data_IF_974021546191
#
_entry.id   IF_974021546191
#
_cell.length_a   1.000
_cell.length_b   1.000
_cell.length_c   1.000
_cell.angle_alpha   90.00
_cell.angle_beta   90.00
_cell.angle_gamma   90.00
#
_symmetry.space_group_name_H-M   'P 1'
#
loop_
_entity.id
_entity.type
_entity.pdbx_description
1 polymer ?
#
# COMPACT_ATOMS: atom_id res chain seq x y z
N UNK A 1 30.81 -33.73 31.70
CA UNK A 1 29.80 -34.43 31.43
C UNK A 1 28.52 -33.11 30.50
N UNK A 2 28.63 -31.67 31.85
CA UNK A 2 27.90 -31.04 31.77
C UNK A 2 28.18 -29.51 30.45
N UNK A 3 29.20 -29.39 29.97
CA UNK A 3 29.79 -28.82 28.50
C UNK A 3 29.00 -29.11 27.60
N UNK A 4 28.86 -30.56 27.50
CA UNK A 4 28.19 -30.62 25.93
C UNK A 4 26.62 -30.69 25.98
N UNK A 5 25.52 -30.77 27.41
CA UNK A 5 24.62 -30.35 27.23
C UNK A 5 24.13 -28.62 26.65
N UNK A 6 24.72 -28.28 27.12
CA UNK A 6 24.97 -26.55 26.78
C UNK A 6 25.00 -26.59 25.21
N UNK A 7 26.43 -27.46 24.92
CA UNK A 7 26.05 -26.62 23.15
C UNK A 7 25.15 -27.69 22.59
N UNK A 8 24.15 -28.62 22.80
CA UNK A 8 23.50 -29.33 22.38
C UNK A 8 22.10 -28.14 22.40
N UNK A 9 21.85 -27.69 23.36
CA UNK A 9 21.05 -26.40 23.80
C UNK A 9 21.12 -25.37 23.04
N UNK A 10 22.43 -24.81 22.65
CA UNK A 10 22.74 -23.61 21.80
C UNK A 10 22.36 -23.92 20.58
N UNK A 11 23.00 -24.85 20.35
CA UNK A 11 22.53 -25.53 18.77
C UNK A 11 20.89 -25.51 18.30
N UNK A 12 20.28 -26.07 19.00
CA UNK A 12 19.03 -26.73 19.14
C UNK A 12 18.28 -25.16 19.31
N UNK A 13 18.59 -23.98 20.08
CA UNK A 13 18.32 -22.55 20.35
C UNK A 13 18.34 -21.71 18.70
N UNK A 14 19.92 -21.82 18.85
CA UNK A 14 20.21 -21.01 16.90
C UNK A 14 19.04 -21.77 15.49
N UNK A 15 18.92 -23.44 15.80
CA UNK A 15 18.43 -23.87 14.79
C UNK A 15 16.78 -23.09 14.89
N UNK A 16 15.88 -23.24 15.95
CA UNK A 16 15.09 -23.31 16.02
C UNK A 16 14.59 -21.30 15.71
N UNK A 17 15.61 -20.46 15.97
CA UNK A 17 15.36 -19.22 15.65
C UNK A 17 16.17 -18.86 13.76
N UNK A 18 16.70 -19.28 13.33
CA UNK A 18 16.83 -19.83 11.80
C UNK A 18 15.22 -20.25 11.00
N UNK A 19 14.49 -21.41 11.78
CA UNK A 19 13.90 -21.39 11.34
C UNK A 19 12.41 -20.37 11.28
N UNK A 20 12.74 -19.47 12.78
CA UNK A 20 11.27 -18.85 13.05
C UNK A 20 11.53 -17.37 12.07
N UNK A 21 12.93 -17.46 12.08
CA UNK A 21 13.45 -16.33 11.06
C UNK A 21 13.18 -16.24 9.32
N UNK A 22 12.81 -17.48 8.98
CA UNK A 22 12.59 -18.34 7.45
C UNK A 22 11.21 -18.10 7.40
N UNK A 23 10.74 -18.56 8.28
CA UNK A 23 8.84 -18.35 8.67
C UNK A 23 8.70 -17.48 8.60
N UNK A 24 9.05 -16.23 8.98
CA UNK A 24 8.77 -14.73 8.80
C UNK A 24 9.41 -14.48 7.43
N UNK A 25 9.70 -14.93 6.96
CA UNK A 25 10.69 -14.26 5.98
C UNK A 25 9.30 -14.54 4.69
N UNK A 26 9.42 -16.53 4.78
CA UNK A 26 8.27 -16.86 4.23
C UNK A 26 7.13 -16.36 4.21
N UNK A 27 6.08 -15.92 5.12
CA UNK A 27 5.33 -15.67 5.36
C UNK A 27 5.26 -13.83 4.72
N UNK A 28 6.14 -12.90 4.77
CA UNK A 28 5.90 -11.68 4.32
C UNK A 28 6.19 -11.75 2.92
N UNK A 29 6.88 -13.11 2.14
CA UNK A 29 6.76 -13.51 0.47
C UNK A 29 5.92 -13.93 0.23
N UNK A 30 4.70 -14.43 0.90
CA UNK A 30 3.71 -15.12 0.67
C UNK A 30 2.62 -14.50 0.81
N UNK A 31 2.75 -12.64 1.73
CA UNK A 31 2.03 -11.84 1.74
C UNK A 31 1.58 -10.81 0.20
N UNK A 32 2.88 -10.98 -0.38
CA UNK A 32 2.76 -9.42 -2.00
C UNK A 32 2.69 -10.82 -3.15
N UNK A 33 1.60 -10.81 -3.82
CA UNK A 33 1.24 -11.50 -4.55
C UNK A 33 2.27 -11.54 -5.76
N UNK A 34 3.13 -12.44 -6.71
CA UNK A 34 3.64 -11.61 -7.72
C UNK A 34 3.23 -11.10 -8.86
N UNK A 35 4.19 -10.14 -9.99
CA UNK A 35 3.75 -9.66 -10.77
C UNK A 35 3.33 -10.62 -11.65
N UNK A 36 2.07 -10.74 -12.78
CA UNK A 36 1.11 -10.67 -13.12
C UNK A 36 0.44 -12.57 -12.40
N UNK A 37 0.39 -11.72 -11.45
CA UNK A 37 -0.71 -12.92 -10.74
C UNK A 37 -2.13 -12.18 -10.70
N UNK A 38 -3.18 -13.48 -10.89
CA UNK A 38 -4.62 -13.17 -10.51
C UNK A 38 -4.64 -12.77 -8.55
N UNK A 39 -5.41 -11.60 -8.54
CA UNK A 39 -5.43 -11.51 -7.26
C UNK A 39 -6.92 -12.03 -6.11
N UNK A 40 -6.95 -12.12 -5.35
CA UNK A 40 -8.25 -12.65 -4.63
C UNK A 40 -8.36 -11.26 -4.01
N UNK A 41 -9.48 -11.03 -3.45
CA UNK A 41 -10.62 -10.19 -2.74
C UNK A 41 -9.63 -9.60 -1.20
N UNK A 42 -9.12 -11.47 -0.44
CA UNK A 42 -9.00 -11.18 0.78
C UNK A 42 -7.60 -10.71 0.21
N UNK A 43 -6.62 -10.97 -0.65
CA UNK A 43 -5.23 -10.54 -1.08
C UNK A 43 -5.17 -9.18 -1.33
N UNK A 44 -6.06 -8.85 -1.60
CA UNK A 44 -6.20 -7.22 -2.09
C UNK A 44 -6.57 -6.23 -0.83
N UNK A 45 -7.05 -6.61 0.43
CA UNK A 45 -7.49 -6.18 1.67
C UNK A 45 -6.14 -6.26 2.39
N UNK A 46 -5.48 -7.87 2.25
CA UNK A 46 -4.21 -7.94 3.11
C UNK A 46 -3.75 -7.18 2.45
N UNK A 47 -2.89 -6.61 1.29
CA UNK A 47 -1.80 -6.00 0.71
C UNK A 47 -1.71 -4.39 1.15
N UNK A 48 -3.24 -3.83 0.36
CA UNK A 48 -3.44 -2.63 0.75
C UNK A 48 -3.17 -2.04 1.97
N UNK A 49 -3.61 -2.57 3.22
CA UNK A 49 -3.27 -2.67 4.90
C UNK A 49 -2.01 -2.84 4.73
N UNK A 50 -0.89 -3.13 4.18
CA UNK A 50 0.22 -3.27 4.55
C UNK A 50 0.99 -1.73 3.17
N UNK A 51 0.43 -1.67 2.63
CA UNK A 51 1.05 -0.33 1.73
C UNK A 51 1.23 0.65 2.38
N UNK A 52 2.53 1.14 2.16
CA UNK A 52 2.69 2.81 3.05
C UNK A 52 2.86 2.53 4.48
N UNK A 53 2.64 1.84 5.12
CA UNK A 53 2.28 1.31 6.85
C UNK A 53 3.02 1.97 7.44
N UNK A 54 4.31 2.32 7.08
CA UNK A 54 5.17 3.28 7.81
C UNK A 54 4.62 5.03 7.84
N UNK A 55 4.05 5.53 6.67
CA UNK A 55 3.71 6.76 6.84
C UNK A 55 1.80 6.77 7.81
N UNK A 56 1.37 5.94 6.87
CA UNK A 56 -0.25 5.43 7.34
C UNK A 56 -0.59 4.30 7.55
N UNK A 57 -1.80 4.02 8.52
CA UNK A 57 -2.29 3.67 8.76
C UNK A 57 -3.66 3.45 8.30
N UNK A 58 -4.46 1.77 8.14
CA UNK A 58 -5.21 1.70 6.74
C UNK A 58 -6.28 1.41 8.30
N UNK A 59 -7.45 1.75 8.02
CA UNK A 59 -8.08 1.49 9.32
C UNK A 59 -9.47 0.43 8.49
N UNK A 60 -9.77 1.19 7.44
CA UNK A 60 -11.34 0.56 6.69
C UNK A 60 -11.00 0.63 4.90
N UNK A 61 -11.26 -0.63 4.29
CA UNK A 61 -11.05 -0.85 3.31
C UNK A 61 -12.61 -1.45 2.50
N UNK A 62 -13.31 -0.93 1.80
CA UNK A 62 -14.16 -0.94 1.13
C UNK A 62 -13.99 -0.84 -0.54
N UNK A 63 -13.86 -2.14 -0.52
CA UNK A 63 -13.40 -2.68 -1.95
C UNK A 63 -14.06 -2.74 -2.91
N UNK A 64 -15.45 -2.01 -2.66
CA UNK A 64 -16.05 -2.42 -3.66
C UNK A 64 -17.53 -1.72 -3.49
N UNK A 65 -17.60 -0.33 -3.50
CA UNK A 65 -18.59 0.74 -3.97
C UNK A 65 -19.57 0.02 -5.14
N UNK A 66 -21.06 -0.41 -4.16
CA UNK A 66 -21.64 -1.26 -5.90
C UNK A 66 -22.05 -0.15 -6.80
N UNK A 67 -21.76 0.73 -6.57
CA UNK A 67 -21.79 1.15 -8.15
C UNK A 67 -20.90 1.33 -9.56
N UNK A 68 -19.33 1.79 -9.13
CA UNK A 68 -18.63 2.37 -9.47
C UNK A 68 -17.60 1.62 -9.45
N UNK A 69 -17.30 0.47 -9.21
CA UNK A 69 -16.06 -0.12 -9.41
C UNK A 69 -14.44 0.42 -8.58
N UNK A 70 -15.16 0.92 -7.28
CA UNK A 70 -13.88 1.65 -6.60
C UNK A 70 -13.98 0.93 -5.37
N UNK A 71 -12.52 1.13 -5.85
CA UNK A 71 -11.54 0.58 -4.11
C UNK A 71 -11.83 2.03 -3.14
N UNK A 72 -12.60 2.40 -1.92
CA UNK A 72 -12.27 2.85 -0.91
C UNK A 72 -11.54 2.82 -0.09
N UNK A 73 -10.38 3.74 0.46
CA UNK A 73 -9.58 3.09 1.81
C UNK A 73 -9.08 4.37 2.71
N UNK A 74 -9.57 4.03 3.99
CA UNK A 74 -9.11 5.17 5.13
C UNK A 74 -8.33 4.52 5.61
N UNK A 75 -7.32 5.99 5.93
CA UNK A 75 -6.23 5.87 6.16
C UNK A 75 -5.99 6.99 7.46
N UNK A 76 -5.16 6.52 8.45
CA UNK A 76 -4.93 7.62 9.15
C UNK A 76 -3.65 8.25 9.23
N UNK A 77 -2.93 9.41 9.15
CA UNK A 77 -1.42 9.78 8.88
C UNK A 77 -0.77 9.52 10.39
N UNK A 78 0.47 8.60 10.14
CA UNK A 78 1.26 8.62 11.17
C UNK A 78 2.65 9.80 10.97
N UNK A 79 2.80 10.77 10.05
CA UNK A 79 3.61 11.90 10.04
C UNK A 79 2.99 12.46 10.30
N UNK A 80 3.40 13.72 9.80
CA UNK A 80 3.27 15.62 10.03
C UNK A 80 1.85 15.38 8.78
N UNK A 81 1.23 16.50 8.84
CA UNK A 81 -0.24 16.99 8.08
C UNK A 81 0.22 17.39 6.44
N UNK A 82 1.66 17.49 6.36
CA UNK A 82 1.96 18.39 5.52
C UNK A 82 2.05 17.81 4.02
N UNK A 83 2.44 16.82 4.04
CA UNK A 83 3.00 16.28 3.23
C UNK A 83 1.27 15.08 2.12
N UNK A 84 0.75 14.95 1.13
CA UNK A 84 -0.69 14.77 0.52
C UNK A 84 -0.12 13.08 0.38
N UNK A 85 -0.37 12.12 2.06
CA UNK A 85 -0.49 10.95 1.79
C UNK A 85 -1.63 10.09 1.18
N UNK A 86 -2.23 10.67 1.08
CA UNK A 86 -3.28 9.96 0.35
C UNK A 86 -3.22 9.67 -0.96
N UNK A 87 -2.27 10.63 -1.71
CA UNK A 87 -1.93 10.54 -3.10
C UNK A 87 -1.18 9.68 -3.26
N UNK A 88 0.20 9.46 -2.67
CA UNK A 88 0.72 8.28 -2.40
C UNK A 88 0.62 7.07 -2.27
N UNK A 89 -0.76 6.79 -1.08
CA UNK A 89 -1.13 5.78 -0.82
C UNK A 89 -2.40 5.50 -2.01
N UNK A 90 -3.23 6.63 -2.49
CA UNK A 90 -3.29 5.85 -4.01
C UNK A 90 -2.86 5.40 -5.08
N UNK A 91 -1.42 6.00 -5.14
CA UNK A 91 -0.18 4.96 -6.44
C UNK A 91 -0.03 4.12 -5.95
N UNK A 92 0.55 3.99 -4.69
CA UNK A 92 0.97 2.64 -4.42
C UNK A 92 -0.27 1.69 -4.37
N UNK A 93 -1.75 1.83 -4.04
CA UNK A 93 -2.66 0.96 -4.40
C UNK A 93 -2.53 0.78 -6.30
N UNK A 94 -2.83 1.54 -7.12
CA UNK A 94 -2.75 1.51 -8.46
C UNK A 94 -1.63 0.95 -8.75
N UNK A 95 -0.35 1.11 -8.70
CA UNK A 95 0.84 0.07 -9.17
C UNK A 95 0.70 -1.32 -8.78
N UNK A 96 0.44 -1.71 -7.10
CA UNK A 96 0.38 -2.92 -7.10
C UNK A 96 -0.74 -3.63 -8.23
N UNK A 97 -1.72 -2.88 -8.04
CA UNK A 97 -2.98 -3.15 -9.08
C UNK A 97 -2.49 -3.74 -10.55
N UNK A 98 -2.11 -2.09 -11.02
CA UNK A 98 -1.45 -2.40 -12.99
C UNK A 98 -0.52 -3.69 -12.82
N UNK A 99 0.10 -3.76 -11.75
CA UNK A 99 1.03 -5.46 -12.13
C UNK A 99 0.52 -6.60 -12.38
N UNK A 100 -0.98 -6.85 -11.73
CA UNK A 100 -1.79 -8.05 -11.15
C UNK A 100 -2.86 -7.88 -12.09
N UNK A 101 -3.78 -9.10 -11.93
CA UNK A 101 -5.02 -9.03 -12.33
C UNK A 101 -6.23 -8.86 -11.45
N UNK A 102 -6.46 -7.80 -11.44
CA UNK A 102 -7.81 -7.99 -10.21
C UNK A 102 -8.89 -8.78 -10.34
N UNK A 103 -9.54 -9.75 -9.12
CA UNK A 103 -10.79 -10.51 -9.31
C UNK A 103 -11.77 -9.90 -10.30
N UNK A 104 -11.67 -8.67 -10.54
CA UNK A 104 -12.55 -7.99 -11.10
C UNK A 104 -12.52 -6.40 -11.84
N UNK A 105 -12.07 -5.74 -12.70
CA UNK A 105 -12.36 -4.13 -12.86
C UNK A 105 -12.40 -3.53 -11.84
N UNK A 106 -10.97 -3.02 -12.14
CA UNK A 106 -11.17 -1.55 -10.98
C UNK A 106 -10.92 -0.22 -11.86
N UNK A 107 -12.18 0.70 -11.04
CA UNK A 107 -12.06 1.90 -11.79
C UNK A 107 -11.20 3.01 -11.69
N UNK A 108 -11.23 2.85 -10.09
CA UNK A 108 -10.77 4.02 -9.20
C UNK A 108 -10.49 3.40 -8.11
N UNK A 109 -9.39 4.48 -7.50
CA UNK A 109 -9.22 4.09 -5.87
C UNK A 109 -9.11 5.65 -5.33
N UNK A 110 -10.35 5.55 -4.30
CA UNK A 110 -10.37 6.45 -3.26
C UNK A 110 -9.34 6.81 -1.86
N UNK A 111 -8.80 7.72 -1.30
CA UNK A 111 -8.09 6.93 -0.69
C UNK A 111 -8.69 8.84 0.43
N UNK A 112 -9.36 8.27 1.77
CA UNK A 112 -9.93 9.34 2.26
C UNK A 112 -8.58 9.52 3.99
N UNK A 113 -7.68 10.19 4.04
CA UNK A 113 -7.24 10.57 4.90
C UNK A 113 -7.43 11.54 6.29
N UNK A 114 -7.38 11.00 7.43
CA UNK A 114 -7.95 11.60 8.92
C UNK A 114 -6.49 11.98 9.79
N UNK A 115 -6.68 13.66 10.35
CA UNK A 115 -5.52 13.66 10.76
C UNK A 115 -5.51 12.92 12.50
N UNK A 116 -6.72 13.00 12.92
CA UNK A 116 -7.25 11.93 14.08
C UNK A 116 -8.51 11.14 14.02
N UNK A 117 -8.60 10.22 15.10
CA UNK A 117 -9.72 9.06 15.42
C UNK A 117 -10.81 9.24 14.65
N UNK A 118 -11.51 10.25 14.49
CA UNK A 118 -12.61 10.71 13.53
C UNK A 118 -12.85 10.04 12.32
N UNK A 119 -14.00 9.14 12.01
CA UNK A 119 -13.65 8.41 10.86
C UNK A 119 -14.84 9.73 9.99
N UNK A 120 -14.85 11.21 10.19
CA UNK A 120 -15.04 11.65 9.41
C UNK A 120 -13.84 12.07 7.87
N UNK A 121 -14.20 11.93 6.85
CA UNK A 121 -13.23 12.31 5.81
C UNK A 121 -12.85 13.51 6.12
N UNK A 122 -11.35 13.96 6.29
CA UNK A 122 -10.82 15.46 6.62
C UNK A 122 -10.73 15.66 5.26
N UNK A 123 -10.14 14.91 4.03
CA UNK A 123 -9.58 14.88 3.11
C UNK A 123 -9.56 13.62 2.07
N UNK A 124 -9.46 13.70 0.47
CA UNK A 124 -9.61 12.34 0.14
C UNK A 124 -9.35 12.76 -1.14
N UNK A 125 -8.92 12.11 -1.88
CA UNK A 125 -8.02 12.04 -3.13
C UNK A 125 -9.00 10.46 -3.92
N UNK A 126 -9.00 10.89 -5.21
CA UNK A 126 -9.10 9.92 -6.50
C UNK A 126 -8.35 10.01 -7.19
N UNK A 127 -8.21 8.64 -7.58
CA UNK A 127 -7.18 8.50 -8.84
C UNK A 127 -7.77 7.54 -9.48
N UNK A 128 -8.00 7.01 -10.62
CA UNK A 128 -8.59 6.56 -11.79
C UNK A 128 -7.34 5.51 -12.07
N UNK A 129 -7.88 4.51 -12.97
CA UNK A 129 -6.55 3.96 -13.79
C UNK A 129 -5.99 4.48 -15.10
N UNK A 130 -7.23 5.06 -15.38
CA UNK A 130 -6.90 5.74 -17.02
C UNK A 130 -5.76 7.12 -16.40
N UNK A 131 -6.36 7.81 -15.19
CA UNK A 131 -5.08 8.94 -15.02
C UNK A 131 -3.55 7.83 -14.66
N UNK A 132 -3.55 6.93 -13.89
CA UNK A 132 -2.90 6.16 -13.66
C UNK A 132 -1.26 5.81 -14.89
N UNK A 133 -2.48 5.17 -15.67
CA UNK A 133 -2.02 4.29 -16.56
C UNK A 133 -0.80 5.60 -17.64
N UNK A 134 -1.64 6.50 -17.48
CA UNK A 134 -1.01 8.10 -18.79
C UNK A 134 -0.02 7.98 -17.86
N UNK A 135 -0.09 8.18 -16.78
CA UNK A 135 1.13 8.92 -15.98
C UNK A 135 2.31 7.93 -15.54
N UNK A 136 2.07 6.64 -15.53
CA UNK A 136 2.99 5.46 -15.62
C UNK A 136 3.97 5.27 -17.08
N UNK A 137 2.95 5.57 -17.88
CA UNK A 137 3.70 5.29 -19.33
C UNK A 137 4.59 6.86 -19.90
N UNK A 138 4.57 7.60 -18.74
CA UNK A 138 5.55 8.46 -19.45
C UNK A 138 6.67 8.77 -18.18
N UNK A 139 6.79 7.84 -17.46
CA UNK A 139 8.21 7.58 -16.58
C UNK A 139 8.69 6.66 -16.53
N UNK A 140 9.78 6.57 -16.83
CA UNK A 140 10.90 5.40 -17.47
C UNK A 140 11.39 4.36 -15.73
N UNK A 141 10.48 3.21 -15.56
CA UNK A 141 10.74 2.27 -14.44
C UNK A 141 11.68 1.15 -14.37
N UNK A 142 12.25 1.47 -15.74
CA UNK A 142 13.39 0.60 -15.35
C UNK A 142 14.50 0.87 -14.34
N UNK A 143 14.50 -0.43 -13.50
CA UNK A 143 15.51 -0.55 -12.56
C UNK A 143 15.08 0.04 -11.32
N UNK A 144 13.92 1.03 -11.21
CA UNK A 144 13.18 2.03 -10.25
C UNK A 144 12.77 0.50 -9.18
N UNK A 145 12.95 1.25 -7.87
CA UNK A 145 12.26 0.23 -6.84
C UNK A 145 10.60 0.81 -6.86
N UNK A 146 9.76 0.27 -6.28
CA UNK A 146 8.21 0.48 -6.42
C UNK A 146 8.53 2.07 -5.69
N UNK A 147 8.49 2.15 -4.40
CA UNK A 147 8.94 3.38 -3.84
C UNK A 147 9.21 4.75 -4.78
N UNK A 148 10.05 4.80 -5.28
CA UNK A 148 11.16 5.33 -6.61
C UNK A 148 9.87 5.56 -7.30
N UNK A 149 9.32 4.94 -8.16
CA UNK A 149 8.25 4.66 -8.92
C UNK A 149 6.72 5.84 -8.32
N UNK A 150 6.42 5.64 -7.15
CA UNK A 150 5.77 6.20 -6.27
C UNK A 150 6.04 7.73 -6.21
N UNK A 151 7.15 8.08 -5.49
CA UNK A 151 7.90 9.38 -5.82
C UNK A 151 7.53 10.09 -6.97
N UNK A 152 8.39 9.62 -8.39
CA UNK A 152 8.23 9.93 -9.24
C UNK A 152 6.55 10.55 -9.61
N UNK A 153 5.78 9.61 -9.44
CA UNK A 153 4.28 9.53 -9.70
C UNK A 153 3.86 10.39 -8.87
N UNK A 154 3.75 10.62 -8.10
CA UNK A 154 3.63 11.55 -6.74
C UNK A 154 3.81 12.86 -7.61
N UNK A 155 5.14 13.08 -7.24
CA UNK A 155 5.83 14.40 -8.09
C UNK A 155 4.97 14.95 -8.97
N UNK A 156 4.64 14.36 -10.21
CA UNK A 156 3.94 14.22 -11.38
C UNK A 156 2.93 14.55 -11.52
N UNK A 157 1.94 13.36 -10.95
CA UNK A 157 0.81 13.91 -10.08
C UNK A 157 0.17 15.40 -9.55
N UNK A 158 1.04 15.92 -8.71
CA UNK A 158 0.53 16.93 -7.75
C UNK A 158 1.28 18.13 -8.65
N UNK A 159 2.06 17.87 -9.44
CA UNK A 159 2.13 19.33 -10.77
C UNK A 159 1.55 19.20 -11.21
N UNK A 160 0.81 18.12 -12.11
CA UNK A 160 -0.50 18.27 -13.02
C UNK A 160 -1.38 18.80 -12.50
N UNK A 161 -1.98 18.09 -11.43
CA UNK A 161 -2.89 18.57 -10.67
C UNK A 161 -3.45 19.84 -9.86
N UNK A 162 -2.19 20.77 -10.02
CA UNK A 162 -1.92 21.58 -9.14
C UNK A 162 -2.41 21.70 -7.61
N UNK A 163 -2.31 20.02 -7.12
CA UNK A 163 -2.81 19.82 -5.80
C UNK A 163 -2.30 20.43 -4.65
N UNK A 164 -3.39 21.43 -4.02
CA UNK A 164 -2.73 21.68 -2.50
C UNK A 164 -3.87 21.12 -1.87
N UNK A 165 -2.96 20.53 -0.81
CA UNK A 165 -3.84 19.85 0.33
C UNK A 165 -4.83 21.35 1.09
N UNK A 166 -5.67 22.25 0.91
CA UNK A 166 -6.31 23.06 1.72
C UNK A 166 -7.21 23.01 2.33
N UNK A 167 -7.49 23.55 3.10
CA UNK A 167 -8.95 23.06 3.95
C UNK A 167 -10.08 22.65 3.38
N UNK A 168 -10.77 21.76 4.00
CA UNK A 168 -12.36 21.27 3.80
C UNK A 168 -12.98 21.78 2.82
N UNK A 169 -13.46 20.73 1.43
CA UNK A 169 -14.31 21.42 0.25
C UNK A 169 -15.21 21.00 1.14
N UNK A 170 -16.14 21.52 1.81
CA UNK A 170 -17.60 20.94 2.46
C UNK A 170 -18.52 21.55 1.17
N UNK A 171 -19.52 20.58 0.98
CA UNK A 171 -20.34 20.61 0.21
C UNK A 171 -21.53 22.00 0.45
#
# INVERSE_FOLDING_TARGET
>A
MIKNKRLIIYSLLTLFIVFVLIGIFVIKVNLVSPKGSTLSYQTIKNVIALLGKDEVTVKHINPFSEKDNVIEVFVQNKKGFSEPLEVKQALRILLYLHERIPPYPISSVVVFINEKWVLDGDYSVELTMEEFSKLYSEINTTSLSDEEIIQLLFDKWIVTNKYIRGERMSP
#
